data_IF_429999102532
#
_entry.id   IF_429999102532
#
_cell.length_a   1.000
_cell.length_b   1.000
_cell.length_c   1.000
_cell.angle_alpha   90.00
_cell.angle_beta   90.00
_cell.angle_gamma   90.00
#
_symmetry.space_group_name_H-M   'P 1'
#
loop_
_entity.id
_entity.type
_entity.pdbx_description
1 polymer ?
#
# COMPACT_ATOMS: atom_id res chain seq x y z
N UNK A 1 24.21 -10.38 0.18
CA UNK A 1 23.05 -10.31 1.67
C UNK A 1 22.25 -8.87 1.45
N UNK A 2 21.15 -8.97 1.13
CA UNK A 2 19.89 -8.06 0.65
C UNK A 2 19.86 -7.27 2.47
N UNK A 3 20.08 -5.93 1.95
CA UNK A 3 19.88 -5.01 3.04
C UNK A 3 18.02 -4.82 3.23
N UNK A 4 17.55 -5.72 3.98
CA UNK A 4 16.54 -5.35 4.15
C UNK A 4 15.82 -4.25 5.49
N UNK A 5 14.82 -3.97 5.48
CA UNK A 5 14.21 -2.84 5.96
C UNK A 5 13.42 -3.38 7.04
N UNK A 6 13.48 -2.63 7.86
CA UNK A 6 12.45 -2.65 9.37
C UNK A 6 11.28 -2.90 8.95
N UNK A 7 10.36 -1.86 8.15
CA UNK A 7 9.11 -2.25 7.25
C UNK A 7 8.55 -3.37 7.17
N UNK A 8 10.05 -3.71 6.25
CA UNK A 8 9.81 -5.08 5.37
C UNK A 8 9.71 -6.38 6.00
N UNK A 9 10.56 -6.00 7.30
CA UNK A 9 10.36 -7.56 8.33
C UNK A 9 9.30 -7.47 9.02
N UNK A 10 8.59 -5.74 9.44
CA UNK A 10 6.81 -5.68 9.76
C UNK A 10 5.93 -6.65 9.13
N UNK A 11 5.89 -6.08 7.61
CA UNK A 11 5.15 -6.72 6.35
C UNK A 11 5.29 -8.21 6.80
N UNK A 12 6.43 -8.80 6.47
CA UNK A 12 6.46 -10.06 5.58
C UNK A 12 6.58 -11.28 7.70
N UNK A 13 6.67 -10.53 8.61
CA UNK A 13 5.92 -11.19 9.74
C UNK A 13 4.02 -11.39 9.62
N UNK A 14 3.78 -10.25 9.34
CA UNK A 14 2.75 -10.65 9.28
C UNK A 14 1.46 -11.01 7.75
N UNK A 15 2.32 -11.03 6.95
CA UNK A 15 1.75 -12.05 6.01
C UNK A 15 1.97 -13.43 6.35
N UNK A 16 3.52 -14.04 7.25
CA UNK A 16 3.26 -15.02 7.66
C UNK A 16 2.03 -15.46 8.37
N UNK A 17 1.85 -14.78 9.38
CA UNK A 17 0.45 -14.92 10.29
C UNK A 17 -0.68 -15.02 9.95
N UNK A 18 -1.18 -14.66 9.10
CA UNK A 18 -2.20 -14.82 7.70
C UNK A 18 -1.87 -15.58 7.02
N UNK A 19 -1.00 -16.14 6.55
CA UNK A 19 -0.63 -17.61 5.75
C UNK A 19 -0.82 -18.45 7.07
N UNK A 20 -0.33 -18.64 7.88
CA UNK A 20 -0.28 -19.86 9.05
C UNK A 20 -1.87 -19.27 9.22
N UNK A 21 -2.70 -18.66 9.94
CA UNK A 21 -3.75 -18.38 10.23
C UNK A 21 -5.20 -17.85 9.37
N UNK A 22 -5.25 -18.39 8.07
CA UNK A 22 -6.00 -17.75 7.29
C UNK A 22 -7.94 -17.19 7.43
N UNK A 23 -8.07 -17.93 8.93
CA UNK A 23 -9.44 -17.32 9.17
C UNK A 23 -9.02 -16.28 10.33
N UNK A 24 -7.99 -16.15 10.71
CA UNK A 24 -7.66 -14.97 11.65
C UNK A 24 -7.17 -13.31 11.01
N UNK A 25 -8.43 -12.84 10.82
CA UNK A 25 -8.45 -11.00 10.14
C UNK A 25 -7.54 -10.19 10.75
N UNK A 26 -7.22 -10.67 12.08
CA UNK A 26 -6.09 -9.27 12.20
C UNK A 26 -5.14 -10.19 13.43
N UNK A 27 -3.63 -9.38 13.68
CA UNK A 27 -3.33 -9.96 15.02
C UNK A 27 -2.84 -8.72 15.62
N UNK A 28 -2.54 -8.86 16.99
CA UNK A 28 -2.13 -8.24 17.99
C UNK A 28 -0.61 -7.96 18.09
N UNK A 29 -0.24 -6.36 18.12
CA UNK A 29 1.41 -6.71 17.67
C UNK A 29 2.38 -6.59 18.15
N UNK A 30 1.99 -7.58 19.63
CA UNK A 30 3.26 -8.37 19.99
C UNK A 30 3.52 -10.03 19.62
N UNK A 31 2.03 -10.20 18.44
CA UNK A 31 2.23 -11.46 17.83
C UNK A 31 2.95 -11.27 16.78
N UNK A 32 2.64 -10.03 16.03
CA UNK A 32 3.73 -9.15 14.92
C UNK A 32 5.41 -9.59 15.16
N UNK A 33 5.26 -8.89 15.87
CA UNK A 33 6.59 -8.97 16.86
C UNK A 33 7.11 -10.25 17.23
N UNK A 34 6.60 -11.08 17.82
CA UNK A 34 7.00 -12.34 18.03
C UNK A 34 7.25 -13.09 17.28
N UNK A 35 6.40 -12.91 15.63
CA UNK A 35 6.74 -13.72 14.39
C UNK A 35 7.80 -13.07 14.02
N UNK A 36 8.57 -11.93 13.73
CA UNK A 36 9.23 -11.63 12.83
C UNK A 36 10.87 -11.72 14.24
N UNK A 37 10.68 -12.16 15.61
CA UNK A 37 11.02 -12.39 16.39
C UNK A 37 11.70 -14.48 16.32
N UNK A 38 10.81 -15.30 15.44
CA UNK A 38 11.06 -16.21 14.89
C UNK A 38 11.83 -16.50 13.79
N UNK A 39 10.88 -15.54 12.59
CA UNK A 39 11.76 -15.73 11.56
C UNK A 39 13.08 -15.35 11.24
N UNK A 40 13.65 -14.06 12.01
CA UNK A 40 14.66 -13.54 11.74
C UNK A 40 14.85 -13.16 10.93
N UNK A 41 14.14 -12.26 9.77
CA UNK A 41 14.43 -12.18 8.22
C UNK A 41 15.31 -11.34 7.85
N UNK A 42 16.12 -10.29 9.29
CA UNK A 42 17.32 -9.39 8.66
C UNK A 42 18.19 -9.93 8.98
N UNK A 43 18.36 -11.40 9.58
CA UNK A 43 19.63 -11.90 10.13
C UNK A 43 19.68 -12.60 11.59
N UNK A 44 20.67 -13.10 11.86
CA UNK A 44 20.69 -14.59 13.17
C UNK A 44 20.37 -13.78 13.96
N UNK A 45 21.01 -12.24 14.67
CA UNK A 45 20.87 -11.49 15.37
C UNK A 45 19.64 -11.41 15.86
N UNK A 46 19.68 -10.70 17.41
CA UNK A 46 18.39 -10.68 17.69
C UNK A 46 17.45 -9.17 17.48
N UNK A 47 16.05 -9.40 17.68
CA UNK A 47 15.18 -8.87 17.12
C UNK A 47 15.55 -7.22 17.04
N UNK A 48 15.45 -6.21 15.51
CA UNK A 48 15.97 -5.20 15.77
C UNK A 48 15.28 -3.71 16.20
N UNK A 49 15.10 -3.17 17.33
CA UNK A 49 14.69 -2.28 18.34
C UNK A 49 13.63 -1.89 17.62
N UNK A 50 13.73 -1.18 16.27
CA UNK A 50 12.65 -0.59 15.41
C UNK A 50 11.20 -1.21 15.00
N UNK A 51 11.43 -2.69 15.24
CA UNK A 51 10.49 -3.69 14.68
C UNK A 51 9.11 -3.35 15.33
N UNK A 52 9.11 -2.75 16.83
CA UNK A 52 7.81 -2.79 17.58
C UNK A 52 7.11 -1.52 17.26
N UNK A 53 8.08 -0.27 17.49
CA UNK A 53 7.36 0.51 16.90
C UNK A 53 7.02 1.45 15.44
N UNK A 54 7.84 0.21 14.18
CA UNK A 54 6.87 -0.27 13.03
C UNK A 54 5.87 -0.76 13.15
N UNK A 55 5.81 -2.02 14.01
CA UNK A 55 3.81 -2.17 14.14
C UNK A 55 3.41 -1.56 14.62
N UNK A 56 3.94 -0.76 15.54
CA UNK A 56 2.70 -0.05 16.62
C UNK A 56 2.45 1.27 15.86
N UNK A 57 3.42 1.88 14.50
CA UNK A 57 3.10 3.25 14.19
C UNK A 57 3.33 3.53 12.70
N UNK A 58 5.03 3.17 12.58
CA UNK A 58 5.29 3.53 11.29
C UNK A 58 4.95 3.25 10.05
N UNK A 59 4.13 1.66 10.02
CA UNK A 59 4.05 0.89 8.74
C UNK A 59 2.02 1.51 8.89
N UNK A 60 1.90 1.70 10.47
CA UNK A 60 0.19 1.77 10.23
C UNK A 60 -0.84 2.85 9.57
N UNK A 61 -1.15 2.27 8.03
CA UNK A 61 -1.96 3.55 7.47
C UNK A 61 -2.77 4.42 7.78
N UNK A 62 -3.91 4.04 8.80
CA UNK A 62 -4.89 4.62 9.32
C UNK A 62 -4.48 5.52 10.40
N UNK A 63 -3.39 6.05 10.55
CA UNK A 63 -2.79 6.64 11.62
C UNK A 63 -1.66 7.85 11.42
N UNK A 64 -1.91 8.92 11.79
CA UNK A 64 -0.96 9.89 11.41
C UNK A 64 0.24 9.39 11.80
N UNK A 65 1.55 9.82 9.94
CA UNK A 65 2.66 9.57 9.99
C UNK A 65 3.69 10.20 11.00
N UNK A 66 4.04 9.66 11.59
CA UNK A 66 5.14 10.14 12.35
C UNK A 66 6.74 9.09 12.55
N UNK A 67 7.95 9.41 11.85
CA UNK A 67 8.14 10.32 10.91
C UNK A 67 7.98 9.24 9.59
N UNK A 68 7.75 8.04 9.61
CA UNK A 68 6.85 7.01 9.28
C UNK A 68 6.08 7.07 7.94
N UNK A 69 5.69 7.02 6.66
CA UNK A 69 4.97 7.46 5.75
C UNK A 69 4.47 5.69 4.82
N UNK A 70 4.82 4.48 5.57
CA UNK A 70 4.44 3.56 4.94
C UNK A 70 2.65 3.25 4.85
N UNK A 71 2.20 2.30 4.32
CA UNK A 71 0.68 1.93 4.58
C UNK A 71 0.70 0.26 4.27
N UNK A 72 1.66 -0.32 4.98
CA UNK A 72 1.64 -2.20 5.42
C UNK A 72 1.00 -2.19 6.11
N UNK A 73 0.31 -1.59 7.00
CA UNK A 73 -0.47 -2.34 8.11
C UNK A 73 -1.69 -1.40 7.92
N UNK A 74 -2.96 -1.83 8.72
CA UNK A 74 -4.21 -1.22 9.14
C UNK A 74 -4.75 -1.70 10.57
N UNK A 75 -4.97 -0.55 11.26
CA UNK A 75 -5.24 -0.91 12.41
C UNK A 75 -6.99 -1.62 12.30
N UNK A 76 -7.00 -2.23 13.10
CA UNK A 76 -8.67 -2.82 13.05
C UNK A 76 -9.63 -2.80 14.13
N UNK A 77 -8.82 -2.61 15.26
CA UNK A 77 -8.95 -2.29 17.31
C UNK A 77 -7.55 -1.50 17.83
N UNK A 78 -7.54 -1.30 19.01
CA UNK A 78 -6.77 -0.96 19.43
C UNK A 78 -5.32 -1.96 19.83
N UNK A 79 -4.41 -1.81 19.42
CA UNK A 79 -3.53 -2.44 19.25
C UNK A 79 -3.52 -4.22 18.50
N UNK A 80 -4.21 -4.13 17.58
CA UNK A 80 -4.46 -5.28 17.05
C UNK A 80 -4.20 -4.48 15.00
N UNK A 81 -3.26 -4.99 14.16
CA UNK A 81 -3.58 -4.98 12.79
C UNK A 81 -3.46 -6.11 11.80
N UNK A 82 -3.69 -6.04 10.91
CA UNK A 82 -4.14 -6.82 9.65
C UNK A 82 -3.16 -5.97 8.73
N UNK A 83 -2.49 -6.67 7.69
CA UNK A 83 -2.25 -5.71 6.35
C UNK A 83 -3.05 -5.31 5.78
N UNK A 84 -2.87 -3.93 5.12
CA UNK A 84 -2.79 -3.10 4.45
C UNK A 84 -3.82 -3.68 3.23
N UNK A 85 -5.14 -3.26 2.68
CA UNK A 85 -5.57 -3.92 1.57
C UNK A 85 -5.94 -2.31 0.28
N UNK A 86 -5.84 -2.00 -0.77
CA UNK A 86 -6.33 -1.63 -1.46
C UNK A 86 -8.03 -1.14 -1.27
N UNK A 87 -7.94 0.11 -0.76
CA UNK A 87 -9.43 0.43 -0.38
C UNK A 87 -9.45 0.80 0.76
N UNK A 88 -8.46 0.06 1.64
CA UNK A 88 -8.52 0.50 3.43
C UNK A 88 -8.72 1.99 3.17
N UNK A 89 -9.65 2.73 4.44
CA UNK A 89 -9.14 4.28 4.99
C UNK A 89 -7.22 4.02 5.62
N UNK A 90 -6.76 5.52 5.02
CA UNK A 90 -5.73 5.60 5.25
C UNK A 90 -5.68 7.35 5.79
N UNK A 91 -4.51 7.96 6.56
CA UNK A 91 -4.18 9.23 6.44
C UNK A 91 -3.19 10.27 4.96
N UNK A 92 -4.49 10.94 4.62
CA UNK A 92 -3.63 11.73 3.31
C UNK A 92 -2.07 11.53 3.50
N UNK A 93 -1.21 12.25 4.32
CA UNK A 93 -0.01 12.02 4.53
C UNK A 93 0.85 10.61 4.07
N UNK A 94 0.30 9.80 3.95
CA UNK A 94 0.78 8.50 4.24
C UNK A 94 1.12 7.76 2.69
N UNK A 95 2.47 8.64 1.84
CA UNK A 95 2.71 8.17 0.86
C UNK A 95 3.69 7.29 0.48
N UNK A 96 4.23 6.47 1.67
CA UNK A 96 4.75 5.60 1.42
C UNK A 96 4.47 3.85 0.78
N UNK A 97 5.22 3.43 0.72
CA UNK A 97 4.56 1.73 0.37
C UNK A 97 4.01 0.88 0.67
N UNK A 98 3.04 0.06 0.30
CA UNK A 98 2.03 -1.16 0.92
C UNK A 98 2.38 -1.94 0.91
N UNK A 99 3.18 -2.70 0.42
CA UNK A 99 4.43 -4.02 -0.07
C UNK A 99 5.72 -3.80 0.14
N UNK A 100 6.14 -4.82 0.39
CA UNK A 100 7.82 -5.08 0.09
C UNK A 100 7.92 -4.91 -1.51
N UNK A 101 9.32 -4.67 -1.92
CA UNK A 101 9.93 -4.28 -3.20
C UNK A 101 10.43 -6.01 -3.33
N UNK A 102 10.06 -6.40 -4.32
CA UNK A 102 11.12 -7.98 -4.71
C UNK A 102 12.54 -8.05 -4.53
N UNK A 103 13.00 -6.98 -4.88
CA UNK A 103 14.70 -6.78 -4.47
C UNK A 103 15.13 -6.52 -3.47
N UNK A 104 14.16 -5.67 -2.49
CA UNK A 104 14.72 -5.62 -0.92
C UNK A 104 14.45 -6.80 -0.36
N UNK A 105 13.60 -8.02 -0.38
CA UNK A 105 13.74 -9.22 0.09
C UNK A 105 14.06 -10.56 -0.55
N UNK A 106 14.66 -10.72 0.52
CA UNK A 106 14.90 -12.49 0.08
C UNK A 106 14.07 -13.63 -1.11
N UNK A 107 14.91 -14.16 -1.74
CA UNK A 107 13.58 -14.85 -2.80
C UNK A 107 12.59 -15.91 -1.98
N UNK A 108 13.41 -16.40 -0.78
CA UNK A 108 12.10 -17.60 -0.24
C UNK A 108 10.75 -16.54 0.70
N UNK A 109 10.77 -15.27 0.24
CA UNK A 109 9.39 -14.44 0.60
C UNK A 109 8.71 -14.15 -0.42
N UNK A 110 9.32 -14.07 -2.12
CA UNK A 110 8.75 -14.06 -3.12
C UNK A 110 6.79 -14.11 -3.24
N UNK A 111 6.96 -15.21 -2.91
CA UNK A 111 5.67 -16.01 -2.92
C UNK A 111 4.76 -15.53 -2.12
N UNK A 112 4.97 -14.42 -0.70
CA UNK A 112 4.08 -14.09 -0.35
C UNK A 112 3.45 -12.62 -0.95
N UNK A 113 4.12 -12.19 -1.87
CA UNK A 113 4.04 -10.77 -2.47
C UNK A 113 3.03 -11.28 -3.88
N UNK A 114 2.91 -12.62 -4.23
CA UNK A 114 2.13 -12.84 -5.35
C UNK A 114 1.13 -13.63 -4.24
N UNK A 115 0.70 -14.10 -3.05
CA UNK A 115 -0.18 -14.03 -2.16
C UNK A 115 -0.89 -13.01 -1.83
N UNK A 116 -0.09 -11.96 -1.61
CA UNK A 116 -0.57 -10.56 -1.02
C UNK A 116 -1.41 -10.41 -2.42
N UNK A 117 -1.32 -10.12 -3.66
CA UNK A 117 -1.49 -9.38 -4.71
C UNK A 117 -2.76 -10.53 -5.11
N UNK A 118 -2.87 -11.58 -5.29
CA UNK A 118 -3.85 -12.79 -5.62
C UNK A 118 -4.96 -12.55 -4.81
N UNK A 119 -5.04 -13.21 -3.57
CA UNK A 119 -5.43 -13.68 -2.42
C UNK A 119 -5.56 -13.18 -1.14
N UNK A 120 -4.62 -12.39 -0.97
CA UNK A 120 -5.24 -11.47 0.21
C UNK A 120 -5.74 -10.36 -0.24
N UNK A 121 -5.10 -9.23 -1.49
CA UNK A 121 -5.65 -8.34 -1.56
C UNK A 121 -7.35 -8.42 -2.35
N UNK A 122 -7.52 -9.91 -2.75
CA UNK A 122 -8.74 -10.67 -3.35
C UNK A 122 -8.99 -10.32 -4.50
N UNK A 123 -8.18 -10.13 -5.51
CA UNK A 123 -8.05 -9.61 -6.78
C UNK A 123 -8.95 -8.15 -6.76
N UNK A 124 -8.23 -7.09 -6.24
CA UNK A 124 -8.59 -5.66 -6.78
C UNK A 124 -8.31 -5.50 -8.30
N UNK A 125 -10.02 -6.27 -8.88
CA UNK A 125 -10.29 -6.51 -10.21
C UNK A 125 -9.28 -4.62 -10.44
N UNK A 126 -8.14 -5.09 -11.30
CA UNK A 126 -8.03 -4.28 -12.06
C UNK A 126 -8.81 -3.21 -12.66
N UNK A 127 -8.11 -1.54 -11.96
CA UNK A 127 -9.21 -0.48 -12.31
C UNK A 127 -10.00 -0.88 -13.80
N UNK A 128 -11.04 -0.85 -12.65
CA UNK A 128 -12.42 -0.96 -14.48
C UNK A 128 -11.05 0.37 -14.46
N UNK A 129 -11.10 0.66 -16.09
CA UNK A 129 -10.55 1.96 -16.53
C UNK A 129 -11.44 2.61 -16.40
N UNK A 130 -11.38 3.83 -15.11
CA UNK A 130 -13.39 4.26 -15.41
C UNK A 130 -13.50 4.72 -16.98
N UNK A 131 -14.81 3.93 -17.15
CA UNK A 131 -15.01 4.37 -18.99
C UNK A 131 -15.28 5.37 -19.37
N UNK A 132 -15.22 6.25 -18.45
CA UNK A 132 -15.34 7.92 -18.70
C UNK A 132 -13.56 8.61 -18.81
N UNK A 133 -12.99 8.33 -17.97
CA UNK A 133 -11.52 8.77 -17.45
C UNK A 133 -10.73 7.97 -18.59
N UNK A 134 -10.98 6.53 -19.89
CA UNK A 134 -10.74 6.07 -20.54
C UNK A 134 -10.97 6.97 -21.64
N UNK A 135 -12.12 7.74 -21.66
CA UNK A 135 -11.96 8.36 -23.23
C UNK A 135 -11.44 10.11 -22.66
N UNK A 136 -10.29 10.12 -21.83
CA UNK A 136 -9.64 11.44 -21.80
C UNK A 136 -8.74 11.58 -22.71
N UNK A 137 -9.11 12.63 -23.77
CA UNK A 137 -8.65 12.95 -24.89
C UNK A 137 -9.01 12.79 -26.00
N UNK A 138 -10.60 11.90 -25.58
CA UNK A 138 -10.34 11.57 -27.19
C UNK A 138 -11.81 12.77 -27.72
N UNK A 139 -11.91 13.05 -28.85
CA UNK A 139 -12.22 14.42 -29.57
C UNK A 139 -11.64 15.33 -29.53
N UNK A 140 -9.99 15.29 -29.33
CA UNK A 140 -8.69 16.39 -29.25
C UNK A 140 -8.57 16.89 -30.45
N UNK A 141 -9.10 15.73 -32.00
CA UNK A 141 -9.21 15.66 -33.15
C UNK A 141 -9.69 17.01 -33.95
N UNK A 142 -10.75 16.85 -32.66
CA UNK A 142 -12.13 17.69 -33.64
C UNK A 142 -11.98 19.27 -33.17
N UNK A 143 -11.30 19.17 -31.88
CA UNK A 143 -10.52 21.00 -31.56
C UNK A 143 -8.79 20.77 -32.17
N UNK A 144 -9.08 20.05 -33.05
CA UNK A 144 -7.29 20.51 -33.27
C UNK A 144 -6.84 21.88 -34.64
N UNK A 145 -8.17 22.03 -35.57
CA UNK A 145 -8.43 23.20 -36.21
C UNK A 145 -9.09 24.37 -35.09
N UNK A 146 -9.28 24.38 -34.42
CA UNK A 146 -10.28 25.30 -33.66
C UNK A 146 -9.01 26.00 -32.58
N UNK A 147 -9.13 27.20 -32.44
CA UNK A 147 -8.08 28.14 -32.07
C UNK A 147 -9.24 28.52 -30.52
N UNK A 148 -8.48 28.39 -29.34
CA UNK A 148 -9.66 28.28 -28.57
C UNK A 148 -9.99 29.95 -27.85
N UNK A 149 -9.00 30.76 -28.09
CA UNK A 149 -9.58 31.98 -27.97
C UNK A 149 -10.52 32.92 -28.73
N UNK A 150 -10.59 32.53 -30.20
CA UNK A 150 -11.42 32.99 -31.14
C UNK A 150 -12.58 31.93 -31.63
N UNK A 151 -12.56 31.14 -30.81
CA UNK A 151 -14.03 30.17 -30.14
C UNK A 151 -14.59 30.86 -28.95
N UNK A 152 -13.94 30.90 -28.07
CA UNK A 152 -14.41 31.93 -26.63
C UNK A 152 -14.92 33.34 -27.25
N UNK A 153 -14.34 34.34 -28.21
CA UNK A 153 -14.34 35.42 -29.01
C UNK A 153 -16.02 35.17 -29.91
N UNK A 154 -15.60 34.41 -30.37
CA UNK A 154 -17.21 34.06 -31.44
C UNK A 154 -18.83 34.13 -30.20
N UNK A 155 -18.31 33.14 -29.58
CA UNK A 155 -19.48 32.66 -28.28
C UNK A 155 -20.20 33.85 -27.34
N UNK A 156 -18.79 34.60 -27.38
CA UNK A 156 -19.28 35.80 -26.54
C UNK A 156 -19.96 37.42 -27.41
N UNK A 157 -19.85 36.77 -28.71
CA UNK A 157 -20.40 38.24 -29.79
C UNK A 157 -21.35 38.72 -29.60
N UNK A 158 -22.88 37.39 -29.12
CA UNK A 158 -23.71 37.60 -28.96
C UNK A 158 -24.21 38.29 -27.68
N UNK A 159 -23.23 38.59 -26.69
CA UNK A 159 -23.67 38.86 -25.80
C UNK A 159 -23.21 40.58 -25.47
N UNK A 160 -23.12 41.33 -26.21
CA UNK A 160 -22.73 42.62 -26.63
C UNK A 160 -24.16 43.79 -26.87
#
# INVERSE_FOLDING_TARGET
MVKILVADEVWIATALLHMKNPDQGDFAVREIVRQAEIEKVAGPEPIRPGVQIHAYLHCVANRPPNPGRYRMLTETSKGRRRLFKPGDPYHHLRTGKNAPNEKDIPKKYHELLDWYNHDYTGGANTEEVDPILSLRGMGKEIWAQEDADSYVSQLRAGWQ
#
